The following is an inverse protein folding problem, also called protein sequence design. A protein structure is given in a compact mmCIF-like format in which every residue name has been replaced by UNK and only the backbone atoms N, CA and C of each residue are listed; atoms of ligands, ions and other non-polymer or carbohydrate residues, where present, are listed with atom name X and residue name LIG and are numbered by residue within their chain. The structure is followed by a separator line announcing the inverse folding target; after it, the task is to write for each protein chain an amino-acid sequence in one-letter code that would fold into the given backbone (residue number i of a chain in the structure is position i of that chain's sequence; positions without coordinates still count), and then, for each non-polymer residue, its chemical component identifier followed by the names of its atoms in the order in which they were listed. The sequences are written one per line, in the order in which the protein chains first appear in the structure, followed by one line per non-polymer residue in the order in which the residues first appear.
data_IF_386683353465
#
_entry.id   IF_386683353465
#
_cell.length_a   1.000
_cell.length_b   1.000
_cell.length_c   1.000
_cell.angle_alpha   90.00
_cell.angle_beta   90.00
_cell.angle_gamma   90.00
#
_symmetry.space_group_name_H-M   'P 1'
#
loop_
_entity.id
_entity.type
_entity.pdbx_description
1 polymer ?
#
# COMPACT_ATOMS: atom_id res chain seq x y z
N UNK A 1 2.55 -22.62 -17.55
CA UNK A 1 3.56 -21.00 -17.53
C UNK A 1 4.99 -21.20 -17.51
N UNK A 2 6.27 -20.66 -17.89
CA UNK A 2 7.10 -20.31 -16.70
C UNK A 2 7.73 -19.10 -16.27
N UNK A 3 6.81 -19.04 -14.40
CA UNK A 3 7.09 -18.19 -13.93
C UNK A 3 8.45 -17.54 -13.39
N UNK A 4 8.80 -16.59 -13.43
CA UNK A 4 10.73 -15.79 -13.03
C UNK A 4 10.22 -16.12 -11.42
N UNK A 5 10.73 -17.10 -10.73
CA UNK A 5 11.13 -17.55 -9.32
C UNK A 5 12.02 -16.18 -8.64
N UNK A 6 11.40 -15.60 -7.50
CA UNK A 6 12.94 -15.07 -6.95
C UNK A 6 12.95 -15.60 -5.63
N UNK A 7 13.94 -15.92 -4.93
CA UNK A 7 14.45 -16.07 -3.68
C UNK A 7 15.43 -14.91 -3.45
N UNK A 8 14.70 -14.46 -1.84
CA UNK A 8 15.37 -13.69 -1.24
C UNK A 8 15.58 -14.05 0.54
N UNK A 9 16.20 -13.54 1.15
CA UNK A 9 16.81 -13.68 2.19
C UNK A 9 15.40 -13.82 3.54
N UNK A 10 15.74 -14.61 4.31
CA UNK A 10 14.46 -15.08 5.32
C UNK A 10 15.04 -13.80 6.07
N UNK A 11 14.07 -12.86 6.30
CA UNK A 11 13.54 -11.69 7.03
C UNK A 11 12.78 -12.15 8.75
N UNK A 12 13.93 -12.57 9.64
CA UNK A 12 13.34 -12.61 11.28
C UNK A 12 13.30 -11.44 11.47
N UNK A 13 12.67 -10.56 11.42
CA UNK A 13 11.62 -9.65 12.01
C UNK A 13 10.29 -9.99 12.07
N UNK A 14 9.63 -9.51 13.39
CA UNK A 14 8.85 -10.13 13.73
C UNK A 14 7.08 -9.90 12.66
N UNK A 15 7.33 -8.09 12.88
CA UNK A 15 6.25 -7.57 12.45
C UNK A 15 6.06 -7.30 11.52
N UNK A 16 5.19 -6.77 10.52
CA UNK A 16 4.78 -6.33 9.38
C UNK A 16 4.72 -5.43 9.67
N UNK A 17 4.39 -3.86 8.75
CA UNK A 17 3.69 -2.84 8.39
C UNK A 17 3.88 -2.04 7.18
N UNK A 18 2.47 -1.33 6.93
CA UNK A 18 2.23 -0.70 5.67
C UNK A 18 2.43 0.77 5.86
N UNK A 19 3.19 1.54 5.13
CA UNK A 19 4.15 2.73 5.17
C UNK A 19 3.36 3.44 4.11
N UNK A 20 1.94 3.86 3.45
CA UNK A 20 1.62 5.05 2.17
C UNK A 20 2.17 6.39 2.42
N UNK A 21 2.80 6.60 1.07
CA UNK A 21 3.70 7.39 0.71
C UNK A 21 3.78 8.51 -0.52
N UNK A 22 2.89 9.65 -0.08
CA UNK A 22 2.86 10.33 -0.91
C UNK A 22 4.00 11.35 -1.38
N UNK A 23 3.87 12.17 -2.26
CA UNK A 23 5.48 12.92 -2.82
C UNK A 23 5.04 13.62 -4.26
N UNK A 24 4.46 14.45 -4.28
CA UNK A 24 4.21 15.60 -5.71
C UNK A 24 5.53 15.60 -6.97
N UNK A 25 5.13 15.26 -8.00
CA UNK A 25 6.46 15.30 -8.99
C UNK A 25 7.16 17.12 -8.54
N UNK A 26 8.63 16.43 -8.70
CA UNK A 26 9.41 17.77 -9.01
C UNK A 26 9.87 18.02 -7.22
N UNK A 27 8.78 17.63 -6.26
CA UNK A 27 9.10 18.23 -4.98
C UNK A 27 10.41 17.06 -4.49
N UNK A 28 11.12 17.66 -3.60
CA UNK A 28 12.18 16.71 -2.77
C UNK A 28 11.69 16.27 -1.23
N UNK A 29 10.49 16.59 -0.92
CA UNK A 29 9.59 16.26 0.28
C UNK A 29 8.35 15.71 -0.38
N UNK A 30 7.79 14.29 0.41
CA UNK A 30 6.40 14.16 0.85
C UNK A 30 5.70 14.52 2.05
N UNK A 31 4.70 13.24 2.32
CA UNK A 31 3.71 12.91 3.22
C UNK A 31 3.90 11.55 3.59
N UNK A 32 3.61 11.12 4.53
CA UNK A 32 3.24 9.78 4.82
C UNK A 32 1.36 9.66 5.31
N UNK A 33 0.57 9.11 4.43
CA UNK A 33 -0.38 9.50 4.64
C UNK A 33 -1.32 8.32 5.42
N UNK A 34 -0.47 7.07 5.85
CA UNK A 34 -0.93 5.95 6.36
C UNK A 34 0.37 5.31 7.07
N UNK A 35 0.05 5.17 8.29
CA UNK A 35 0.88 3.85 9.10
C UNK A 35 -0.01 3.08 9.71
N UNK A 36 0.53 1.70 9.51
CA UNK A 36 -0.56 1.00 10.19
C UNK A 36 0.30 -0.32 10.53
N UNK A 37 0.16 -1.29 11.38
CA UNK A 37 0.62 -2.35 11.79
C UNK A 37 -0.23 -3.37 11.18
N UNK A 38 0.23 -4.18 10.49
CA UNK A 38 -0.72 -5.69 10.14
C UNK A 38 -0.26 -6.98 10.86
N UNK A 39 -1.05 -6.76 12.07
CA UNK A 39 -1.09 -7.95 13.35
C UNK A 39 -1.96 -9.22 12.93
N UNK A 40 -1.18 -10.26 12.59
CA UNK A 40 -1.85 -11.39 12.32
C UNK A 40 -2.31 -12.22 13.71
N UNK A 41 -3.07 -12.30 13.82
CA UNK A 41 -3.65 -13.18 14.73
C UNK A 41 -3.59 -14.87 14.36
N UNK A 42 -2.41 -15.13 14.60
CA UNK A 42 -1.87 -16.88 14.51
C UNK A 42 -2.48 -18.03 15.51
N UNK A 43 -3.20 -17.34 16.50
CA UNK A 43 -4.15 -18.15 17.80
C UNK A 43 -5.57 -18.69 17.33
N UNK A 44 -5.60 -18.41 15.85
CA UNK A 44 -7.15 -18.88 15.48
C UNK A 44 -6.38 -19.45 13.97
N UNK A 45 -5.73 -20.01 13.70
CA UNK A 45 -5.57 -20.78 12.22
C UNK A 45 -6.42 -22.35 12.21
N UNK A 46 -7.46 -22.72 11.83
CA UNK A 46 -7.79 -23.90 11.88
C UNK A 46 -6.42 -25.04 10.75
N UNK A 47 -6.61 -25.68 10.62
CA UNK A 47 -5.56 -26.59 10.17
C UNK A 47 -5.82 -26.76 8.85
N UNK A 48 -6.92 -26.61 8.21
CA UNK A 48 -6.34 -26.30 7.20
C UNK A 48 -6.83 -24.75 6.99
N UNK A 49 -5.39 -24.38 5.43
CA UNK A 49 -5.61 -23.19 5.59
C UNK A 49 -6.48 -22.79 4.04
N UNK A 50 -7.28 -21.95 4.53
CA UNK A 50 -7.95 -21.68 3.26
C UNK A 50 -7.32 -19.97 2.49
N UNK A 51 -6.72 -19.89 1.67
CA UNK A 51 -6.23 -18.75 1.08
C UNK A 51 -7.62 -17.33 0.69
N UNK A 52 -8.12 -17.88 0.40
CA UNK A 52 -9.33 -17.02 0.20
C UNK A 52 -10.10 -16.62 1.56
N UNK A 53 -9.64 -16.55 2.98
CA UNK A 53 -10.19 -16.40 3.83
C UNK A 53 -9.04 -15.63 4.54
N UNK A 54 -7.74 -15.79 4.45
CA UNK A 54 -6.99 -14.82 4.71
C UNK A 54 -7.24 -13.43 5.87
N UNK A 55 -7.71 -12.80 4.24
CA UNK A 55 -8.05 -11.14 4.43
C UNK A 55 -9.10 -11.12 5.85
N UNK A 56 -10.09 -11.89 6.10
CA UNK A 56 -10.69 -11.50 7.44
C UNK A 56 -9.90 -11.78 9.12
N UNK A 57 -8.39 -12.05 9.21
CA UNK A 57 -8.14 -12.32 9.83
C UNK A 57 -6.85 -11.48 10.41
N UNK A 58 -6.70 -10.61 9.40
CA UNK A 58 -5.61 -9.35 9.40
C UNK A 58 -6.23 -8.81 10.19
N UNK A 59 -5.73 -8.03 11.66
CA UNK A 59 -5.61 -6.69 12.03
C UNK A 59 -5.06 -5.54 11.84
N UNK A 60 -5.62 -4.91 11.79
CA UNK A 60 -4.75 -3.41 11.26
C UNK A 60 -4.65 -2.59 12.88
N UNK A 61 -3.54 -2.42 12.86
CA UNK A 61 -3.67 -1.26 13.89
C UNK A 61 -3.26 0.28 13.37
N UNK A 62 -3.76 1.09 13.58
CA UNK A 62 -3.64 2.42 13.20
C UNK A 62 -2.82 3.19 13.97
N UNK A 63 -1.66 3.25 13.33
CA UNK A 63 -0.29 4.32 13.96
C UNK A 63 0.13 6.19 13.23
N UNK A 64 -1.13 6.31 13.11
CA UNK A 64 -0.50 7.34 12.26
C UNK A 64 -0.03 8.60 13.13
N UNK A 65 -0.34 8.21 14.64
CA UNK A 65 0.27 8.81 15.71
C UNK A 65 1.73 8.85 15.70
N UNK A 66 2.18 7.88 15.25
CA UNK A 66 3.94 7.97 15.39
C UNK A 66 4.35 8.41 13.61
N UNK A 67 3.50 9.37 13.11
CA UNK A 67 3.85 9.90 11.98
C UNK A 67 4.59 11.20 12.26
N UNK A 68 5.68 11.48 12.19
CA UNK A 68 7.06 12.80 12.86
C UNK A 68 7.57 13.19 11.51
N UNK A 69 8.25 14.08 11.46
CA UNK A 69 9.41 14.66 10.84
C UNK A 69 10.15 14.08 10.08
N UNK A 70 10.52 12.92 11.28
CA UNK A 70 11.91 12.22 11.14
C UNK A 70 11.29 10.88 10.25
N UNK A 71 10.42 10.30 10.40
CA UNK A 71 10.26 8.92 9.52
C UNK A 71 9.87 9.75 8.24
N UNK A 72 9.31 10.73 7.91
CA UNK A 72 8.53 11.84 6.72
C UNK A 72 10.33 11.80 5.83
N UNK A 73 11.11 12.02 6.34
CA UNK A 73 12.43 12.57 6.09
C UNK A 73 12.79 11.32 5.90
N UNK A 74 13.05 10.35 6.47
CA UNK A 74 13.33 9.13 6.38
C UNK A 74 12.72 8.03 4.52
N UNK A 75 11.33 8.51 4.71
CA UNK A 75 10.72 8.14 3.73
C UNK A 75 10.79 8.98 2.44
N UNK A 76 11.15 10.00 2.38
CA UNK A 76 11.56 10.93 1.24
C UNK A 76 13.19 10.32 0.38
N UNK A 77 14.12 10.46 1.83
CA UNK A 77 15.38 10.01 1.56
C UNK A 77 14.63 8.25 0.34
N UNK A 78 14.47 6.93 1.09
CA UNK A 78 14.70 6.07 0.38
C UNK A 78 13.45 6.82 -1.05
N UNK A 79 12.26 7.04 -1.02
CA UNK A 79 11.31 7.24 -2.35
C UNK A 79 12.47 8.20 -3.59
N UNK A 80 13.64 8.84 -2.79
CA UNK A 80 14.16 9.91 -3.86
C UNK A 80 15.36 8.65 -4.84
N UNK A 81 15.38 7.82 -4.05
CA UNK A 81 15.89 6.38 -5.08
C UNK A 81 15.69 5.87 -6.12
N UNK A 82 13.82 5.84 -5.99
CA UNK A 82 13.23 5.36 -7.05
C UNK A 82 12.61 6.23 -7.60
N UNK A 83 13.04 6.17 -9.02
CA UNK A 83 12.69 6.99 -10.42
C UNK A 83 11.18 6.96 -10.56
N UNK A 84 10.35 7.85 -10.80
CA UNK A 84 9.11 7.63 -11.17
C UNK A 84 8.06 7.11 -9.79
N UNK A 85 8.65 6.74 -8.75
CA UNK A 85 7.41 6.74 -7.80
C UNK A 85 7.22 8.02 -6.86
N UNK A 86 5.91 8.37 -6.89
CA UNK A 86 5.21 9.57 -6.22
C UNK A 86 4.14 9.12 -5.09
N UNK A 87 3.58 7.74 -5.38
CA UNK A 87 2.59 7.10 -4.71
C UNK A 87 2.49 5.95 -4.43
N UNK A 88 2.20 5.67 -3.16
CA UNK A 88 2.02 3.55 -2.97
C UNK A 88 2.74 3.53 -1.72
N UNK A 89 2.47 2.21 -1.18
CA UNK A 89 2.85 1.80 0.36
C UNK A 89 4.28 0.97 -0.28
N UNK A 90 4.62 1.31 0.74
CA UNK A 90 5.98 0.39 1.63
C UNK A 90 5.44 -0.55 2.32
N UNK A 91 4.98 -2.09 2.16
CA UNK A 91 5.20 -3.24 3.32
C UNK A 91 6.70 -3.71 3.41
N UNK A 92 6.83 -3.05 5.02
CA UNK A 92 7.78 -3.25 5.49
C UNK A 92 7.89 -4.28 6.75
N UNK A 93 9.35 -5.04 7.15
CA UNK A 93 9.49 -5.86 8.27
C UNK A 93 10.15 -5.27 9.74
N UNK A 94 9.66 -4.84 10.51
CA UNK A 94 10.57 -4.47 11.88
C UNK A 94 10.13 -5.28 13.00
N UNK A 95 10.98 -4.96 14.22
CA UNK A 95 10.72 -5.41 15.89
C UNK A 95 9.77 -4.97 16.05
N UNK A 96 9.58 -3.60 15.84
CA UNK A 96 9.12 -2.68 16.38
C UNK A 96 9.20 -1.00 15.54
N UNK A 97 8.19 -0.13 16.31
CA UNK A 97 7.87 1.16 15.96
C UNK A 97 9.19 1.92 15.87
N UNK A 98 9.97 2.16 17.27
CA UNK A 98 11.56 1.85 17.43
C UNK A 98 11.91 1.98 16.32
N UNK A 99 12.26 0.62 15.89
CA UNK A 99 13.22 0.31 14.45
C UNK A 99 12.43 0.95 13.61
N UNK A 100 11.32 0.84 13.59
CA UNK A 100 11.57 1.91 11.94
C UNK A 100 11.68 3.45 12.25
N UNK A 101 11.84 3.52 13.08
CA UNK A 101 11.95 5.71 13.02
C UNK A 101 13.49 5.56 12.83
N UNK A 102 14.57 4.24 13.71
CA UNK A 102 16.00 4.54 14.33
C UNK A 102 16.13 4.02 12.54
N UNK A 103 15.32 3.57 11.13
CA UNK A 103 15.72 2.69 9.78
C UNK A 103 16.23 1.86 9.95
N UNK A 104 15.82 0.85 11.44
CA UNK A 104 16.12 -0.77 11.29
C UNK A 104 14.96 -1.46 11.03
N UNK A 105 14.65 -1.43 9.24
CA UNK A 105 13.94 -2.00 8.69
C UNK A 105 14.03 -3.02 7.70
N UNK A 106 13.28 -3.85 6.73
CA UNK A 106 13.33 -4.52 5.74
C UNK A 106 11.98 -4.13 5.04
N UNK A 107 12.43 -3.74 3.83
CA UNK A 107 11.53 -3.33 2.66
C UNK A 107 10.72 -4.78 1.85
N UNK A 108 9.51 -4.89 2.19
CA UNK A 108 9.29 -6.12 1.16
C UNK A 108 8.62 -6.63 0.10
N UNK A 109 7.95 -5.29 0.31
CA UNK A 109 7.20 -4.73 -1.05
C UNK A 109 6.70 -3.98 -1.29
N UNK A 110 6.94 -2.85 -1.98
CA UNK A 110 6.45 -1.56 -2.87
C UNK A 110 5.36 -1.52 -3.51
N UNK A 111 4.11 -1.01 -3.23
CA UNK A 111 2.77 -1.37 -3.74
C UNK A 111 2.29 0.23 -4.22
N UNK A 112 2.20 0.20 -6.03
CA UNK A 112 1.82 1.37 -6.75
C UNK A 112 0.53 2.04 -5.62
N UNK A 113 -0.23 2.69 -7.26
CA UNK A 113 -0.87 3.41 -6.94
C UNK A 113 -2.58 2.64 -6.56
N UNK A 114 -2.21 1.02 -6.66
CA UNK A 114 -3.77 0.31 -6.21
C UNK A 114 -3.79 -0.10 -4.50
N UNK A 115 -2.14 0.86 -3.85
CA UNK A 115 -2.34 0.72 -2.27
C UNK A 115 -3.73 1.30 -1.99
N UNK A 116 -4.10 0.43 -0.89
CA UNK A 116 -5.01 1.31 0.05
C UNK A 116 -4.37 1.55 1.66
N UNK A 117 -5.17 3.10 1.91
CA UNK A 117 -4.57 3.23 3.28
C UNK A 117 -4.45 2.06 4.62
N UNK A 118 -4.40 1.38 4.84
CA UNK A 118 -4.06 0.51 5.79
C UNK A 118 -4.75 0.56 7.26
N UNK A 119 -4.31 2.04 7.25
CA UNK A 119 -5.01 2.40 8.78
C UNK A 119 -6.78 2.57 9.03
N UNK A 120 -7.06 2.87 7.95
CA UNK A 120 -8.31 3.28 7.81
C UNK A 120 -9.61 1.72 8.43
N UNK A 121 -8.49 0.41 7.97
CA UNK A 121 -9.03 -0.65 8.20
C UNK A 121 -8.62 -1.31 10.11
N UNK A 122 -8.39 -0.04 10.42
CA UNK A 122 -8.62 -0.12 12.33
C UNK A 122 -10.02 0.00 12.48
N UNK A 123 -10.54 -0.56 13.65
CA UNK A 123 -12.11 -0.98 13.65
C UNK A 123 -12.49 0.42 14.79
N UNK A 124 -11.73 1.26 15.20
CA UNK A 124 -11.39 2.42 15.88
C UNK A 124 -12.17 3.29 14.91
N UNK A 125 -11.95 3.41 13.33
CA UNK A 125 -12.41 4.65 12.96
C UNK A 125 -13.32 4.79 12.90
N UNK A 126 -14.25 5.49 12.02
CA UNK A 126 -15.14 5.58 11.95
C UNK A 126 -16.06 5.74 10.50
N UNK A 127 -16.79 4.87 10.03
CA UNK A 127 -17.37 4.75 8.22
C UNK A 127 -17.07 6.28 7.89
N UNK A 128 -17.81 7.30 8.32
CA UNK A 128 -17.53 9.12 8.03
C UNK A 128 -15.91 9.21 7.34
N UNK A 129 -15.23 8.95 8.55
CA UNK A 129 -13.73 8.99 8.38
C UNK A 129 -13.68 8.33 7.45
N UNK A 130 -13.82 7.13 7.21
CA UNK A 130 -13.05 6.23 6.00
C UNK A 130 -13.37 6.68 4.40
N UNK A 131 -14.58 7.06 4.68
CA UNK A 131 -15.10 7.72 3.32
C UNK A 131 -14.39 9.10 2.64
N UNK A 132 -14.03 9.87 3.50
CA UNK A 132 -13.60 11.12 3.38
C UNK A 132 -12.24 10.83 3.19
N UNK A 133 -11.32 10.10 3.91
CA UNK A 133 -10.24 9.38 3.70
C UNK A 133 -9.67 9.42 2.35
N UNK A 134 -10.79 8.20 1.90
CA UNK A 134 -10.72 7.42 0.70
C UNK A 134 -10.92 8.77 -0.77
N UNK A 135 -11.32 9.34 -0.20
CA UNK A 135 -11.59 10.87 -1.42
C UNK A 135 -9.99 11.44 -1.46
N UNK A 136 -9.74 11.99 -0.24
CA UNK A 136 -8.47 12.89 -0.06
C UNK A 136 -7.40 11.55 -0.82
N UNK A 137 -7.21 10.18 -0.23
CA UNK A 137 -6.22 9.94 -0.97
C UNK A 137 -6.13 9.53 -2.48
N UNK A 138 -7.72 9.42 -3.38
CA UNK A 138 -7.87 9.25 -4.32
C UNK A 138 -7.65 10.93 -5.43
N UNK A 139 -7.88 12.00 -4.89
CA UNK A 139 -7.47 13.14 -5.08
C UNK A 139 -5.87 13.30 -5.12
N UNK A 140 -5.21 12.98 -4.69
CA UNK A 140 -4.10 13.03 -4.35
C UNK A 140 -3.15 12.14 -5.55
N UNK A 141 -4.01 10.46 -5.71
CA UNK A 141 -3.45 9.99 -6.70
C UNK A 141 -3.94 10.91 -8.17
N UNK A 142 -5.23 11.12 -8.04
CA UNK A 142 -5.13 12.21 -9.37
C UNK A 142 -4.47 13.29 -10.13
N UNK A 143 -4.25 14.27 -8.75
CA UNK A 143 -3.06 15.33 -8.92
C UNK A 143 -1.55 15.05 -9.58
N UNK A 144 -0.93 13.88 -9.05
CA UNK A 144 -0.03 13.10 -9.28
C UNK A 144 -0.33 12.93 -11.06
N UNK A 145 -1.25 12.14 -11.06
CA UNK A 145 -1.75 11.27 -12.44
C UNK A 145 -1.92 12.75 -13.46
N UNK A 146 -2.62 14.09 -13.19
CA UNK A 146 -2.59 14.68 -13.46
C UNK A 146 -0.99 15.66 -14.51
N UNK A 147 -0.14 15.72 -13.41
CA UNK A 147 0.86 16.50 -13.73
C UNK A 147 1.76 15.67 -14.02
N UNK A 148 2.01 13.96 -14.08
CA UNK A 148 2.81 13.26 -14.76
C UNK A 148 2.19 13.18 -16.35
N UNK A 149 0.61 13.51 -16.51
CA UNK A 149 0.55 13.30 -17.92
C UNK A 149 1.01 14.29 -19.03
N UNK A 150 1.13 15.51 -17.88
CA UNK A 150 1.13 16.81 -18.64
C UNK A 150 2.61 16.75 -19.31
N UNK A 151 3.54 16.34 -18.78
CA UNK A 151 4.95 15.73 -18.51
C UNK A 151 5.45 14.80 -19.67
N UNK A 152 5.03 13.76 -19.18
CA UNK A 152 4.83 12.76 -20.03
C UNK A 152 4.36 12.31 -20.80
N UNK A 153 3.50 13.08 -21.37
CA UNK A 153 2.34 13.32 -22.66
C UNK A 153 1.83 11.95 -22.29
N UNK A 154 1.85 11.51 -21.44
CA UNK A 154 0.59 10.13 -21.16
C UNK A 154 -0.64 9.99 -21.25
N UNK A 155 -1.29 9.22 -22.16
CA UNK A 155 -2.89 8.95 -22.16
C UNK A 155 -2.87 8.12 -21.67
N UNK A 156 -4.56 8.76 -20.98
CA UNK A 156 -5.04 8.24 -19.58
C UNK A 156 -5.73 6.89 -20.71
N UNK A 157 -5.93 5.87 -19.86
CA UNK A 157 -6.98 4.46 -20.48
C UNK A 157 -7.86 4.73 -20.82
N UNK A 158 -8.81 4.78 -22.55
CA UNK A 158 -9.95 4.98 -22.84
C UNK A 158 -11.19 4.33 -22.13
N UNK A 159 -12.28 4.95 -21.27
CA UNK A 159 -13.56 4.49 -20.89
C UNK A 159 -13.78 3.45 -21.46
N UNK A 160 -14.06 3.06 -22.48
CA UNK A 160 -14.14 1.70 -23.24
C UNK A 160 -13.52 0.55 -22.85
N UNK A 161 -12.00 1.09 -22.82
CA UNK A 161 -10.98 -0.44 -22.39
C UNK A 161 -10.88 -0.57 -20.73
N UNK A 162 -11.50 0.56 -19.95
CA UNK A 162 -11.54 0.70 -18.65
C UNK A 162 -12.71 -0.78 -18.69
N UNK A 163 -13.71 -0.07 -18.90
CA UNK A 163 -15.00 -0.67 -18.98
C UNK A 163 -14.95 -2.45 -19.51
N UNK A 164 -14.33 -2.70 -20.63
CA UNK A 164 -14.06 -3.90 -21.03
C UNK A 164 -12.62 -4.77 -20.02
N UNK A 165 -12.29 -3.85 -19.10
CA UNK A 165 -10.98 -4.55 -18.52
C UNK A 165 -12.02 -5.11 -16.84
N UNK A 166 -12.59 -3.95 -16.30
CA UNK A 166 -13.63 -4.27 -15.20
C UNK A 166 -14.84 -5.04 -15.64
N UNK A 167 -15.24 -5.46 -17.03
CA UNK A 167 -16.17 -7.01 -17.25
C UNK A 167 -15.43 -8.01 -17.37
N UNK A 168 -14.26 -8.11 -17.61
CA UNK A 168 -13.45 -9.11 -17.95
C UNK A 168 -13.28 -9.88 -16.90
N UNK A 169 -12.39 -9.01 -16.23
CA UNK A 169 -12.03 -9.26 -14.79
C UNK A 169 -13.23 -9.48 -13.79
N UNK A 170 -13.93 -8.76 -13.51
CA UNK A 170 -14.65 -8.86 -12.39
C UNK A 170 -16.41 -9.89 -12.62
N UNK A 171 -16.70 -9.96 -13.88
CA UNK A 171 -17.96 -10.14 -13.90
C UNK A 171 -17.92 -11.69 -15.11
N UNK A 172 -16.84 -11.78 -15.94
CA UNK A 172 -16.65 -13.07 -16.80
C UNK A 172 -15.58 -14.34 -16.15
N UNK A 173 -15.50 -14.08 -14.25
CA UNK A 173 -15.10 -14.99 -13.78
C UNK A 173 -15.74 -15.74 -13.45
N UNK A 174 -17.31 -15.54 -14.11
CA UNK A 174 -18.32 -17.05 -13.52
C UNK A 174 -18.10 -17.67 -14.65
N UNK A 175 -16.95 -18.30 -16.05
CA UNK A 175 -17.72 -18.86 -16.19
C UNK A 175 -15.65 -19.82 -17.04
N UNK A 176 -15.33 -19.91 -15.43
CA UNK A 176 -13.82 -20.66 -15.63
C UNK A 176 -13.60 -21.45 -14.62
N UNK A 177 -15.15 -21.40 -13.63
CA UNK A 177 -14.90 -22.12 -12.97
C UNK A 177 -16.32 -23.25 -12.77
N UNK A 178 -17.17 -23.79 -14.23
CA UNK A 178 -17.97 -23.98 -14.21
C UNK A 178 -17.64 -25.24 -15.30
#
# INVERSE_FOLDING_TARGET
MKGKLIIEEYIDKKEEYGILYVRAPHTSSGTITSFALKSFDFKKLPEEINFSKINKKTRYINLNAYITKDIVNLFDQISSDINGFYFGRFDIKANSVIDIINGDFKIIELNGIGSVPLHLYDPHNSLQYCYRFYKEHYDMALQIANTNKIEQKIRPMKPGVLLKTVFNTYLNFSTYYS
#
